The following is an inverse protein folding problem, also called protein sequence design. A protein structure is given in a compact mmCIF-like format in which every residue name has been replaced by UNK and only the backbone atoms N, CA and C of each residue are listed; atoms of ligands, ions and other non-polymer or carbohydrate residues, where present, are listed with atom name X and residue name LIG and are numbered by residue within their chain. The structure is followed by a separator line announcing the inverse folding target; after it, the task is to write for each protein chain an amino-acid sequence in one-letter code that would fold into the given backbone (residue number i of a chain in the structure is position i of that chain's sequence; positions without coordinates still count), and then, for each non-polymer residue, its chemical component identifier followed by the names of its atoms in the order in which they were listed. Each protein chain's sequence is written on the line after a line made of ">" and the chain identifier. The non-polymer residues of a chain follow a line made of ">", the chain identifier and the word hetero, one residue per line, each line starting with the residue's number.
data_IF_913161527756
#
_entry.id   IF_913161527756
#
_cell.length_a   1.000
_cell.length_b   1.000
_cell.length_c   1.000
_cell.angle_alpha   90.00
_cell.angle_beta   90.00
_cell.angle_gamma   90.00
#
_symmetry.space_group_name_H-M   'P 1'
#
loop_
_entity.id
_entity.type
_entity.pdbx_description
1 polymer ?
#
# COMPACT_ATOMS: atom_id res chain seq x y z
N UNK A 1 -24.43 1.05 7.21
CA UNK A 1 -23.37 2.23 7.36
C UNK A 1 -24.42 3.17 6.81
N UNK A 2 -24.78 4.77 8.00
CA UNK A 2 -25.52 5.77 7.66
C UNK A 2 -24.35 6.58 6.38
N UNK A 3 -24.82 7.73 5.30
CA UNK A 3 -24.18 8.15 4.64
C UNK A 3 -23.21 9.45 5.61
N UNK A 4 -23.63 9.67 6.53
CA UNK A 4 -23.51 10.85 7.35
C UNK A 4 -21.86 10.34 7.92
N UNK A 5 -21.96 8.82 8.49
CA UNK A 5 -20.64 7.95 8.75
C UNK A 5 -19.66 8.21 8.04
N UNK A 6 -19.81 7.88 6.19
CA UNK A 6 -18.77 7.85 5.44
C UNK A 6 -18.38 9.36 5.06
N UNK A 7 -19.49 10.20 5.12
CA UNK A 7 -18.99 11.54 4.97
C UNK A 7 -17.65 11.95 5.95
N UNK A 8 -18.07 11.40 7.20
CA UNK A 8 -17.46 11.80 8.41
C UNK A 8 -16.10 11.20 8.45
N UNK A 9 -16.02 10.18 7.92
CA UNK A 9 -14.77 9.21 7.75
C UNK A 9 -13.91 9.90 7.32
N UNK A 10 -14.54 9.97 5.81
CA UNK A 10 -13.66 10.98 4.45
C UNK A 10 -13.46 12.33 5.19
N UNK A 11 -13.98 12.85 5.60
CA UNK A 11 -13.64 14.44 6.12
C UNK A 11 -12.26 14.34 7.37
N UNK A 12 -12.92 13.21 8.06
CA UNK A 12 -11.71 13.06 9.47
C UNK A 12 -10.68 12.68 8.51
N UNK A 13 -10.18 12.30 7.73
CA UNK A 13 -8.62 11.64 7.11
C UNK A 13 -7.77 12.73 6.85
N UNK A 14 -6.67 12.40 7.56
CA UNK A 14 -5.45 13.58 7.12
C UNK A 14 -4.27 12.78 6.97
N UNK A 15 -3.14 13.31 6.57
CA UNK A 15 -1.82 12.81 6.39
C UNK A 15 -1.16 12.70 7.66
N UNK A 16 -0.63 12.34 8.37
CA UNK A 16 -0.81 12.02 9.65
C UNK A 16 1.43 12.01 9.74
N UNK A 17 1.63 13.01 9.72
CA UNK A 17 3.72 12.76 9.89
C UNK A 17 4.47 12.20 11.26
N UNK A 18 3.16 12.75 12.14
CA UNK A 18 3.76 12.10 13.56
C UNK A 18 3.64 11.00 13.33
N UNK A 19 4.35 10.12 13.14
CA UNK A 19 3.95 8.54 13.21
C UNK A 19 4.65 7.76 14.52
N UNK A 20 4.26 6.59 15.49
CA UNK A 20 4.56 6.32 16.56
C UNK A 20 4.13 5.04 15.93
N UNK A 21 4.69 3.60 16.99
CA UNK A 21 4.60 2.33 17.01
C UNK A 21 3.40 2.32 17.51
N UNK A 22 2.49 2.93 18.07
CA UNK A 22 1.10 2.77 18.70
C UNK A 22 0.17 2.33 17.94
N UNK A 23 -0.44 1.01 17.54
CA UNK A 23 -1.60 0.53 17.18
C UNK A 23 -3.09 0.60 18.22
N UNK A 24 -3.85 1.44 16.76
CA UNK A 24 -5.32 1.51 17.94
C UNK A 24 -5.83 -0.12 17.78
N UNK A 25 -5.29 -0.95 17.10
CA UNK A 25 -6.48 -1.94 16.93
C UNK A 25 -4.67 -3.63 17.30
N UNK A 26 -5.32 -4.30 17.83
CA UNK A 26 -4.24 -5.43 17.17
C UNK A 26 -4.05 -5.93 15.92
N UNK A 27 -2.35 -6.52 15.57
CA UNK A 27 -2.03 -6.44 14.30
C UNK A 27 -3.03 -7.35 13.61
N UNK A 28 -3.43 -8.13 14.08
CA UNK A 28 -4.56 -9.16 13.46
C UNK A 28 -5.26 -8.62 13.02
N UNK A 29 -6.17 -8.40 14.05
CA UNK A 29 -7.18 -6.92 13.19
C UNK A 29 -7.10 -5.80 12.22
N UNK A 30 -6.14 -5.62 11.81
CA UNK A 30 -5.42 -4.62 11.15
C UNK A 30 -5.63 -4.91 9.67
N UNK A 31 -4.75 -6.72 9.55
CA UNK A 31 -4.35 -7.08 8.34
C UNK A 31 -5.94 -7.72 8.29
N UNK A 32 -7.04 -7.92 9.33
CA UNK A 32 -8.51 -8.49 8.66
C UNK A 32 -8.96 -6.85 7.98
N UNK A 33 -8.70 -6.06 8.29
CA UNK A 33 -9.31 -4.39 7.76
C UNK A 33 -8.73 -4.23 6.54
N UNK A 34 -7.02 -4.77 6.62
CA UNK A 34 -6.68 -4.73 5.21
C UNK A 34 -7.09 -5.47 4.09
N UNK A 35 -7.09 -6.51 4.94
CA UNK A 35 -7.81 -7.98 3.65
C UNK A 35 -8.93 -7.86 3.37
N UNK A 36 -10.48 -7.53 4.28
CA UNK A 36 -12.00 -7.22 3.84
C UNK A 36 -11.61 -5.78 2.51
N UNK A 37 -10.69 -4.43 3.09
CA UNK A 37 -10.76 -3.10 2.36
C UNK A 37 -9.89 -3.87 0.79
N UNK A 38 -9.34 -4.60 0.96
CA UNK A 38 -8.92 -4.87 -0.57
C UNK A 38 -9.73 -6.07 -1.21
N UNK A 39 -10.29 -7.06 -0.65
CA UNK A 39 -11.47 -8.11 -0.94
C UNK A 39 -12.60 -6.91 -1.38
N UNK A 40 -13.10 -5.79 -1.04
CA UNK A 40 -14.28 -4.40 -1.81
C UNK A 40 -13.72 -3.85 -2.47
N UNK A 41 -12.27 -3.25 -2.63
CA UNK A 41 -11.79 -2.84 -3.59
C UNK A 41 -12.43 -2.98 -5.00
N UNK A 42 -12.97 -1.91 -5.92
CA UNK A 42 -12.75 -2.16 -6.82
C UNK A 42 -11.63 -2.22 -8.03
N UNK A 43 -11.57 -3.21 -8.94
CA UNK A 43 -10.59 -2.78 -10.10
C UNK A 43 -10.82 -2.69 -11.31
N UNK A 44 -10.07 -2.30 -11.99
CA UNK A 44 -10.33 -2.09 -13.85
C UNK A 44 -10.84 -3.32 -14.48
N UNK A 45 -11.48 -3.36 -15.26
CA UNK A 45 -12.35 -4.93 -15.64
C UNK A 45 -12.53 -6.09 -15.02
N UNK A 46 -12.21 -5.53 -13.39
CA UNK A 46 -12.32 -6.48 -12.43
C UNK A 46 -11.14 -7.58 -11.75
N UNK A 47 -9.94 -6.78 -12.47
CA UNK A 47 -8.14 -7.57 -12.82
C UNK A 47 -8.39 -8.21 -11.23
N UNK A 48 -8.42 -7.54 -10.18
CA UNK A 48 -7.99 -8.37 -8.64
C UNK A 48 -6.21 -8.42 -9.05
N UNK A 49 -5.30 -7.36 -9.67
CA UNK A 49 -4.55 -7.65 -9.98
C UNK A 49 -3.68 -7.49 -8.67
N UNK A 50 -4.06 -6.33 -7.70
CA UNK A 50 -3.43 -5.77 -6.72
C UNK A 50 -2.88 -7.07 -5.73
N UNK A 51 -1.72 -6.84 -5.33
CA UNK A 51 -1.01 -7.80 -3.89
C UNK A 51 -0.91 -6.34 -3.01
N UNK A 52 -0.63 -6.90 -1.69
CA UNK A 52 -0.52 -6.37 -0.40
C UNK A 52 0.53 -7.36 0.36
N UNK A 53 1.43 -6.24 0.92
CA UNK A 53 2.32 -6.62 1.81
C UNK A 53 2.49 -6.21 3.11
N UNK A 54 2.32 -6.63 4.31
CA UNK A 54 1.71 -5.67 5.60
C UNK A 54 3.46 -5.95 6.21
N UNK A 55 3.78 -5.11 6.79
CA UNK A 55 5.16 -5.58 7.45
C UNK A 55 5.37 -4.79 8.53
N UNK A 56 5.61 -4.81 9.67
CA UNK A 56 5.56 -4.79 11.20
C UNK A 56 7.16 -5.02 11.92
N UNK A 57 7.25 -4.34 12.93
CA UNK A 57 9.02 -4.44 13.69
C UNK A 57 10.25 -4.55 12.95
N UNK A 58 11.07 -5.92 13.23
CA UNK A 58 11.84 -6.04 12.36
C UNK A 58 12.30 -5.75 10.92
N UNK A 59 10.81 -6.31 10.39
CA UNK A 59 10.75 -5.85 8.72
C UNK A 59 10.24 -5.13 8.32
N UNK A 60 9.89 -3.90 8.70
CA UNK A 60 9.45 -2.86 8.71
C UNK A 60 10.41 -1.70 8.93
N UNK A 61 11.27 -2.16 9.75
CA UNK A 61 12.40 -1.23 10.24
C UNK A 61 13.39 -1.81 9.42
N UNK A 62 13.50 -3.17 8.91
CA UNK A 62 14.75 -2.97 7.68
C UNK A 62 14.60 -2.47 5.85
N UNK A 63 13.04 -2.99 5.82
CA UNK A 63 12.75 -1.88 4.45
C UNK A 63 12.87 -0.70 4.62
N UNK A 64 13.01 0.06 5.59
CA UNK A 64 13.38 1.74 5.44
C UNK A 64 15.16 1.94 5.45
N UNK A 65 15.92 0.66 6.27
CA UNK A 65 17.18 0.53 6.61
C UNK A 65 17.57 0.14 4.61
N UNK A 66 16.86 -0.58 4.04
CA UNK A 66 17.16 -0.55 2.60
C UNK A 66 16.45 0.23 1.56
N UNK A 67 15.85 0.93 1.83
CA UNK A 67 15.20 2.85 1.44
C UNK A 67 16.59 3.65 1.58
N UNK A 68 16.75 3.49 2.94
CA UNK A 68 17.44 4.42 3.00
C UNK A 68 19.35 4.61 2.26
N UNK A 69 19.45 3.23 2.82
CA UNK A 69 20.85 2.79 1.64
C UNK A 69 20.85 2.87 0.01
N UNK A 70 19.30 2.51 0.24
CA UNK A 70 19.76 2.88 -1.91
C UNK A 70 19.31 4.24 -2.17
N UNK A 71 18.71 4.69 -1.54
CA UNK A 71 18.70 6.73 -1.64
C UNK A 71 20.01 7.02 -1.23
N UNK A 72 20.79 6.91 -0.26
CA UNK A 72 22.09 7.59 0.16
C UNK A 72 23.16 6.96 -0.96
N UNK A 73 22.97 6.00 -2.17
CA UNK A 73 23.53 5.99 -3.23
C UNK A 73 23.43 6.89 -4.73
N UNK A 74 22.14 7.60 -4.39
CA UNK A 74 21.66 8.13 -5.31
C UNK A 74 20.99 9.91 -4.95
N UNK A 75 21.48 10.37 -4.02
CA UNK A 75 21.21 11.35 -3.23
C UNK A 75 22.15 12.41 -2.88
N UNK A 76 22.25 13.46 -3.41
CA UNK A 76 23.69 14.05 -3.24
C UNK A 76 23.98 14.42 -1.35
N UNK A 77 24.90 14.01 -0.92
CA UNK A 77 25.45 14.14 0.50
C UNK A 77 24.76 15.34 0.88
N UNK A 78 25.11 16.45 0.56
CA UNK A 78 24.72 17.34 0.87
C UNK A 78 22.93 17.84 1.34
N UNK A 79 22.28 16.91 0.38
CA UNK A 79 20.76 16.66 0.82
C UNK A 79 20.60 15.55 1.50
N UNK A 80 21.25 14.85 1.76
CA UNK A 80 20.66 13.30 2.61
C UNK A 80 20.06 13.55 3.41
N UNK A 81 20.60 14.31 4.25
CA UNK A 81 20.40 14.74 5.74
C UNK A 81 18.96 15.04 5.89
N UNK A 82 18.25 15.54 4.64
CA UNK A 82 16.66 16.07 4.74
C UNK A 82 15.86 14.60 4.24
N UNK A 83 16.51 13.44 3.64
CA UNK A 83 15.89 12.75 3.22
C UNK A 83 15.94 11.49 4.46
N UNK A 84 17.39 11.47 4.77
CA UNK A 84 17.29 10.49 5.93
C UNK A 84 16.65 10.96 7.16
N UNK A 85 16.35 12.23 7.64
CA UNK A 85 14.88 12.64 8.29
C UNK A 85 14.04 12.39 8.19
N UNK A 86 13.50 12.19 6.94
CA UNK A 86 12.06 11.59 6.59
C UNK A 86 11.84 10.49 6.30
N UNK A 87 12.90 9.32 6.40
CA UNK A 87 13.18 8.18 6.16
C UNK A 87 13.11 7.62 7.91
N UNK A 88 13.85 8.04 8.74
CA UNK A 88 13.74 7.84 10.18
C UNK A 88 12.22 8.25 10.90
N UNK A 89 11.32 9.31 10.47
CA UNK A 89 9.93 9.34 10.71
C UNK A 89 8.96 7.95 10.12
N UNK A 90 9.04 8.13 9.17
CA UNK A 90 8.37 6.70 8.04
C UNK A 90 9.21 5.02 8.82
N UNK A 91 10.39 4.80 9.54
CA UNK A 91 10.76 3.69 10.17
C UNK A 91 10.13 4.03 11.77
N UNK A 92 9.84 5.13 12.33
CA UNK A 92 9.04 5.43 13.41
C UNK A 92 7.47 4.60 13.74
N UNK A 93 7.09 4.92 12.43
CA UNK A 93 6.07 3.77 12.58
C UNK A 93 5.42 2.50 12.95
N UNK A 94 4.54 2.17 13.43
CA UNK A 94 4.78 0.58 13.78
C UNK A 94 4.19 0.05 12.82
N UNK A 95 3.97 0.07 10.90
CA UNK A 95 4.39 -0.72 10.19
C UNK A 95 4.16 0.33 8.92
N UNK A 96 4.43 -0.57 7.56
CA UNK A 96 4.49 -0.15 6.61
C UNK A 96 3.47 -1.31 5.46
N UNK A 97 2.40 -0.59 5.09
CA UNK A 97 1.62 -1.61 3.58
C UNK A 97 2.32 -1.07 2.47
N UNK A 98 3.05 -2.55 1.60
CA UNK A 98 3.71 -2.31 0.23
C UNK A 98 2.52 -2.59 -0.50
N UNK A 99 2.43 -2.30 -1.33
CA UNK A 99 1.12 -2.21 -2.87
C UNK A 99 2.08 -2.81 -3.92
N UNK A 100 1.60 -3.82 -4.69
CA UNK A 100 1.93 -4.30 -5.81
C UNK A 100 1.42 -4.91 -6.98
N UNK A 101 1.44 -4.78 -7.94
CA UNK A 101 0.50 -5.17 -9.29
C UNK A 101 0.87 -6.38 -10.14
N UNK A 102 0.15 -7.28 -9.77
CA UNK A 102 0.63 -8.43 -10.38
C UNK A 102 0.61 -8.23 -12.05
N UNK A 103 1.76 -8.25 -12.34
CA UNK A 103 1.96 -8.00 -13.86
C UNK A 103 1.22 -9.38 -15.04
N UNK A 104 1.35 -10.72 -14.68
CA UNK A 104 0.65 -11.59 -15.13
C UNK A 104 -0.67 -11.01 -15.62
N UNK A 105 -1.24 -11.05 -14.72
CA UNK A 105 -2.81 -10.88 -14.25
C UNK A 105 -3.26 -9.56 -15.59
N UNK A 106 -2.50 -8.48 -15.64
CA UNK A 106 -2.59 -7.50 -16.56
C UNK A 106 -1.99 -7.66 -17.83
N UNK A 107 -0.98 -8.02 -17.72
CA UNK A 107 -0.28 -8.55 -18.99
C UNK A 107 -1.91 -10.22 -19.84
N UNK A 108 -2.31 -10.60 -19.06
CA UNK A 108 -3.39 -11.70 -19.37
C UNK A 108 -4.72 -10.51 -20.31
N UNK A 109 -4.65 -9.69 -19.24
CA UNK A 109 -6.09 -8.93 -19.42
C UNK A 109 -5.50 -7.70 -21.00
N UNK A 110 -4.09 -6.86 -21.50
CA UNK A 110 -4.03 -6.63 -22.16
C UNK A 110 -4.14 -7.78 -23.76
N UNK A 111 -3.50 -8.81 -23.79
CA UNK A 111 -3.85 -10.06 -24.45
C UNK A 111 -5.46 -10.10 -25.05
N UNK A 112 -6.41 -10.50 -24.07
CA UNK A 112 -7.79 -10.62 -24.40
C UNK A 112 -8.49 -9.57 -24.82
N UNK A 113 -7.78 -7.89 -24.19
CA UNK A 113 -8.50 -6.77 -24.49
C UNK A 113 -7.44 -5.96 -25.33
N UNK A 114 -7.34 -6.10 -26.38
CA UNK A 114 -5.99 -5.69 -27.30
C UNK A 114 -6.16 -4.16 -27.32
N UNK A 115 -8.06 -3.58 -27.82
CA UNK A 115 -8.19 -2.32 -27.58
C UNK A 115 -8.28 -1.47 -26.46
N UNK A 116 -8.06 -1.90 -25.35
CA UNK A 116 -7.64 -1.18 -24.05
C UNK A 116 -6.19 -1.33 -23.36
N UNK A 117 -5.34 -2.04 -24.02
CA UNK A 117 -4.09 -2.46 -24.14
C UNK A 117 -3.16 -1.01 -23.12
N UNK A 118 -3.27 -0.16 -24.27
CA UNK A 118 -2.73 1.04 -23.51
C UNK A 118 -2.95 1.79 -22.17
N UNK A 119 -4.61 1.62 -22.00
CA UNK A 119 -5.22 1.80 -20.94
C UNK A 119 -4.54 1.20 -19.85
N UNK A 120 -4.28 -0.03 -19.94
CA UNK A 120 -4.23 -0.96 -18.46
C UNK A 120 -2.78 -0.20 -17.97
N UNK A 121 -2.71 0.07 -16.83
CA UNK A 121 -1.31 0.87 -16.11
C UNK A 121 -0.04 0.03 -16.31
N UNK A 122 1.15 0.70 -17.45
CA UNK A 122 2.16 0.81 -17.24
C UNK A 122 2.92 -0.01 -15.95
N UNK A 123 3.89 -0.99 -16.16
CA UNK A 123 4.04 -1.42 -14.33
C UNK A 123 4.63 -0.50 -13.57
N UNK A 124 4.22 0.73 -13.52
CA UNK A 124 5.20 1.93 -12.67
C UNK A 124 4.02 2.95 -12.14
N UNK A 125 2.98 3.18 -12.86
CA UNK A 125 2.19 4.16 -13.00
C UNK A 125 0.75 4.44 -11.54
N UNK A 126 0.25 3.13 -11.51
CA UNK A 126 -1.11 3.69 -11.35
C UNK A 126 -1.89 2.90 -10.18
N UNK A 127 -0.71 1.42 -9.81
CA UNK A 127 -1.63 0.91 -8.84
C UNK A 127 -2.31 1.35 -6.90
N UNK A 128 -0.98 2.40 -7.36
CA UNK A 128 -1.12 3.15 -5.55
C UNK A 128 -2.24 4.17 -5.78
N UNK A 129 -2.86 4.91 -6.55
CA UNK A 129 -3.59 5.87 -6.63
C UNK A 129 -5.24 5.53 -6.08
N UNK A 130 -5.51 4.23 -6.26
CA UNK A 130 -6.82 3.72 -6.51
C UNK A 130 -7.13 3.48 -5.22
N UNK A 131 -6.49 2.83 -4.17
CA UNK A 131 -6.17 2.07 -3.09
C UNK A 131 -6.15 3.33 -1.73
N UNK A 132 -5.89 4.53 -2.05
CA UNK A 132 -5.04 5.05 -1.43
C UNK A 132 -6.05 5.28 -0.15
N UNK A 133 -7.37 5.43 -0.80
CA UNK A 133 -8.79 6.23 0.26
C UNK A 133 -8.67 5.27 1.15
N UNK A 134 -8.95 4.33 1.41
CA UNK A 134 -9.63 3.27 2.45
C UNK A 134 -7.86 2.99 3.70
N UNK A 135 -6.76 3.18 3.52
CA UNK A 135 -5.72 2.74 3.61
C UNK A 135 -4.61 3.27 4.19
N UNK A 136 -5.42 4.52 3.97
CA UNK A 136 -4.61 5.97 4.92
C UNK A 136 -4.21 5.79 5.99
N UNK A 137 -5.45 5.82 6.88
CA UNK A 137 -5.83 5.38 7.96
C UNK A 137 -5.01 4.12 8.84
N UNK A 138 -4.38 3.41 7.80
CA UNK A 138 -3.99 2.18 8.27
C UNK A 138 -2.21 2.28 8.25
N UNK A 139 -1.59 3.09 7.83
CA UNK A 139 -0.44 3.41 8.07
C UNK A 139 0.35 3.01 9.46
N UNK A 140 -0.67 2.50 10.49
CA UNK A 140 0.52 2.16 11.68
C UNK A 140 0.56 0.38 11.71
N UNK A 141 0.50 -0.23 10.46
CA UNK A 141 0.58 -1.65 10.96
C UNK A 141 0.86 -2.58 10.47
N UNK A 142 1.19 -3.34 10.47
CA UNK A 142 2.17 -4.72 9.77
C UNK A 142 1.90 -6.12 10.27
N UNK A 143 1.64 -6.44 8.84
CA UNK A 143 1.80 -8.42 9.36
C UNK A 143 2.66 -8.89 7.84
N UNK A 144 3.35 -9.82 7.70
CA UNK A 144 3.66 -10.46 5.93
C UNK A 144 2.62 -11.59 5.87
N UNK A 145 1.45 -11.20 4.94
CA UNK A 145 0.57 -12.41 4.55
C UNK A 145 0.75 -12.36 2.58
N UNK A 146 1.25 -12.96 2.20
CA UNK A 146 1.16 -13.25 0.67
C UNK A 146 -0.70 -13.88 0.51
N UNK A 147 -1.13 -12.65 -0.10
CA UNK A 147 -2.11 -13.11 -0.63
C UNK A 147 -1.84 -14.25 -1.97
N UNK A 148 -2.94 -15.44 -1.48
CA UNK A 148 -2.67 -16.32 -2.75
C UNK A 148 -3.52 -15.68 -4.02
N UNK A 149 -3.19 -15.93 -5.05
CA UNK A 149 -4.17 -15.13 -6.99
C UNK A 149 -5.46 -15.68 -6.34
N UNK A 150 -6.92 -14.48 -6.42
CA UNK A 150 -7.82 -14.99 -6.92
C UNK A 150 -8.37 -15.95 -7.32
N UNK A 151 -9.32 -16.83 -6.66
CA UNK A 151 -9.48 -18.02 -7.84
C UNK A 151 -10.31 -17.84 -8.68
N UNK A 152 -10.31 -18.07 -10.45
CA UNK A 152 -11.23 -17.74 -11.17
C UNK A 152 -12.54 -17.90 -10.39
N UNK A 153 -13.37 -17.01 -10.73
CA UNK A 153 -14.94 -17.15 -10.56
C UNK A 153 -15.16 -18.32 -11.43
N UNK A 154 -15.92 -19.46 -11.10
CA UNK A 154 -17.01 -20.56 -11.86
C UNK A 154 -17.84 -19.77 -12.18
#
# INVERSE_FOLDING_TARGET
>A
MSHTAIAQAIAARRSVYALNRALPLPPQDIVVLIEDALRHAPSAFNSQSTRLQVLFGAEHEALWDIAADALRAVVPAEQFAATAEKLAAFRAAAGTILFFEDRDVIKGLQERMPIYADTFPGPADKAGVMLQCPVDDLHRCRYRREYPAPQPAD
#
